data_IF_054608156449
#
_entry.id   IF_054608156449
#
_cell.length_a   1.000
_cell.length_b   1.000
_cell.length_c   1.000
_cell.angle_alpha   90.00
_cell.angle_beta   90.00
_cell.angle_gamma   90.00
#
_symmetry.space_group_name_H-M   'P 1'
#
loop_
_entity.id
_entity.type
_entity.pdbx_description
1 polymer ?
#
# COMPACT_ATOMS: atom_id res chain seq x y z
N UNK A 1 -52.96 -33.93 5.66
CA UNK A 1 -52.50 -32.25 6.28
C UNK A 1 -51.10 -32.00 7.03
N UNK A 2 -51.33 -33.08 7.90
CA UNK A 2 -50.24 -33.61 8.61
C UNK A 2 -48.49 -33.72 8.25
N UNK A 3 -49.14 -34.84 7.16
CA UNK A 3 -47.95 -34.84 5.82
C UNK A 3 -47.54 -33.92 5.48
N UNK A 4 -48.08 -32.93 4.80
CA UNK A 4 -47.66 -31.88 4.02
C UNK A 4 -46.56 -30.91 4.98
N UNK A 5 -47.37 -30.33 6.57
CA UNK A 5 -46.34 -30.11 6.63
C UNK A 5 -44.74 -30.13 7.10
N UNK A 6 -44.86 -32.00 7.19
CA UNK A 6 -43.84 -32.43 7.25
C UNK A 6 -42.70 -32.08 6.29
N UNK A 7 -43.27 -32.37 4.94
CA UNK A 7 -43.14 -32.51 3.75
C UNK A 7 -42.48 -30.76 3.56
N UNK A 8 -42.96 -30.09 4.12
CA UNK A 8 -42.93 -28.50 3.47
C UNK A 8 -41.45 -28.19 4.40
N UNK A 9 -41.50 -28.91 5.96
CA UNK A 9 -40.97 -28.46 6.82
C UNK A 9 -38.68 -29.13 6.44
N UNK A 10 -39.38 -30.37 6.13
CA UNK A 10 -38.46 -31.07 5.57
C UNK A 10 -37.48 -30.55 3.99
N UNK A 11 -38.11 -29.48 3.53
CA UNK A 11 -37.87 -28.87 2.21
C UNK A 11 -37.28 -27.67 2.60
N UNK A 12 -37.44 -27.17 3.70
CA UNK A 12 -37.17 -25.41 4.01
C UNK A 12 -35.65 -25.87 4.75
N UNK A 13 -35.47 -27.06 5.32
CA UNK A 13 -33.93 -27.54 6.09
C UNK A 13 -32.88 -28.12 4.95
N UNK A 14 -33.76 -28.58 4.09
CA UNK A 14 -32.94 -28.64 2.54
C UNK A 14 -32.74 -27.66 2.12
N UNK A 15 -33.16 -26.58 1.64
CA UNK A 15 -32.92 -25.51 1.34
C UNK A 15 -32.41 -24.52 1.69
N UNK A 16 -31.98 -24.68 3.05
CA UNK A 16 -31.17 -23.88 4.44
C UNK A 16 -29.67 -24.78 4.01
N UNK A 17 -29.68 -25.61 3.76
CA UNK A 17 -28.45 -26.87 3.85
C UNK A 17 -27.83 -26.47 2.75
N UNK A 18 -28.63 -26.51 1.45
CA UNK A 18 -28.22 -26.44 0.34
C UNK A 18 -27.80 -24.88 -0.03
N UNK A 19 -28.42 -23.57 0.70
CA UNK A 19 -27.74 -22.36 0.20
C UNK A 19 -26.63 -22.27 1.42
N UNK A 20 -26.32 -22.56 2.21
CA UNK A 20 -25.18 -22.72 3.37
C UNK A 20 -24.29 -23.28 2.62
N UNK A 21 -24.26 -24.64 1.90
CA UNK A 21 -23.56 -24.82 1.87
C UNK A 21 -22.78 -24.27 0.26
N UNK A 22 -24.08 -23.92 -0.72
CA UNK A 22 -23.70 -23.02 -1.78
C UNK A 22 -22.70 -21.08 -1.11
N UNK A 23 -23.75 -20.89 -0.36
CA UNK A 23 -22.36 -20.20 0.18
C UNK A 23 -21.06 -20.54 0.84
N UNK A 24 -20.62 -21.27 1.46
CA UNK A 24 -19.51 -21.98 1.67
C UNK A 24 -18.66 -22.63 0.41
N UNK A 25 -19.19 -22.97 -0.67
CA UNK A 25 -18.82 -23.47 -1.50
C UNK A 25 -18.28 -22.22 -2.68
N UNK A 26 -19.26 -21.36 -2.96
CA UNK A 26 -18.62 -20.25 -3.74
C UNK A 26 -18.27 -19.46 -3.12
N UNK A 27 -17.57 -19.13 -1.96
CA UNK A 27 -16.51 -18.54 -1.12
C UNK A 27 -16.88 -17.13 -1.47
N UNK A 28 -18.29 -16.72 -0.40
CA UNK A 28 -18.56 -15.20 -0.08
C UNK A 28 -17.79 -15.16 1.17
N UNK A 29 -16.86 -15.60 2.01
CA UNK A 29 -15.68 -15.77 2.29
C UNK A 29 -14.63 -15.02 1.95
N UNK A 30 -14.78 -13.58 2.54
CA UNK A 30 -13.41 -12.83 1.85
C UNK A 30 -12.87 -12.25 0.22
N UNK A 31 -13.68 -12.74 -0.44
CA UNK A 31 -12.99 -11.77 -1.54
C UNK A 31 -14.06 -10.19 -2.07
N UNK A 32 -14.45 -10.13 -0.59
CA UNK A 32 -14.96 -8.45 -0.89
C UNK A 32 -14.60 -7.57 -1.06
N UNK A 33 -12.94 -7.83 -0.71
CA UNK A 33 -11.63 -6.99 -0.36
C UNK A 33 -10.32 -7.07 -1.38
N UNK A 34 -10.60 -8.05 -2.51
CA UNK A 34 -10.05 -8.31 -3.78
C UNK A 34 -8.31 -8.88 -3.42
N UNK A 35 -8.10 -9.18 -2.37
CA UNK A 35 -7.15 -9.83 -2.11
C UNK A 35 -6.95 -11.16 -2.41
N UNK A 36 -6.25 -11.39 -3.58
CA UNK A 36 -6.12 -12.56 -4.13
C UNK A 36 -5.37 -13.98 -3.29
N UNK A 37 -6.18 -15.09 -3.23
CA UNK A 37 -5.34 -16.23 -2.21
C UNK A 37 -3.86 -16.35 -2.80
N UNK A 38 -3.24 -15.77 -3.72
CA UNK A 38 -1.98 -15.38 -4.28
C UNK A 38 -1.38 -14.10 -3.84
N UNK A 39 -2.08 -13.38 -2.78
CA UNK A 39 -1.87 -12.05 -2.64
C UNK A 39 0.01 -12.40 -1.84
N UNK A 40 1.11 -11.48 -2.24
CA UNK A 40 2.24 -11.34 -2.02
C UNK A 40 2.73 -10.38 -0.90
N UNK A 41 3.32 -11.44 0.55
CA UNK A 41 3.80 -10.76 1.51
C UNK A 41 5.04 -9.64 1.31
N UNK A 42 4.34 -8.62 1.42
CA UNK A 42 5.47 -7.80 1.47
C UNK A 42 7.10 -7.71 2.64
N UNK A 43 8.29 -8.08 2.46
CA UNK A 43 9.20 -8.64 3.40
C UNK A 43 9.44 -7.32 4.20
N UNK A 44 9.97 -7.67 5.01
CA UNK A 44 10.22 -6.14 6.64
C UNK A 44 11.01 -5.62 5.98
N UNK A 45 11.16 -4.49 5.27
CA UNK A 45 11.61 -3.07 5.10
C UNK A 45 11.86 -2.31 6.07
N UNK A 46 13.04 -1.67 6.36
CA UNK A 46 13.47 -0.29 7.22
C UNK A 46 14.22 0.56 6.74
N UNK A 47 13.70 1.94 6.34
CA UNK A 47 14.05 3.05 5.23
C UNK A 47 14.30 3.93 6.53
N UNK A 48 15.56 4.99 5.74
CA UNK A 48 15.45 6.50 6.48
C UNK A 48 14.45 7.06 6.13
N UNK A 49 14.05 8.04 6.82
CA UNK A 49 12.88 9.12 6.25
C UNK A 49 14.05 10.44 6.52
N UNK A 50 13.68 11.48 5.75
CA UNK A 50 14.25 12.82 6.16
C UNK A 50 13.73 13.52 7.69
N UNK A 51 14.41 13.98 8.08
CA UNK A 51 13.67 15.03 8.87
C UNK A 51 13.33 15.91 9.05
N UNK A 52 11.72 16.17 9.06
CA UNK A 52 10.67 17.08 8.35
C UNK A 52 10.25 17.49 9.53
N UNK A 53 9.48 19.16 9.02
CA UNK A 53 8.38 19.46 10.25
C UNK A 53 7.51 19.03 9.04
N UNK A 54 5.90 19.42 9.66
CA UNK A 54 4.82 19.21 8.92
C UNK A 54 4.47 18.15 8.31
N UNK A 55 4.80 16.97 8.79
CA UNK A 55 4.36 15.82 7.92
C UNK A 55 3.20 15.21 8.68
N UNK A 56 2.57 14.33 7.89
CA UNK A 56 1.76 13.07 8.33
C UNK A 56 2.24 12.43 9.45
N UNK A 57 1.58 13.18 10.95
CA UNK A 57 2.09 12.27 12.48
C UNK A 57 1.27 10.57 12.36
N UNK A 58 0.54 10.38 11.40
CA UNK A 58 0.41 9.16 10.86
C UNK A 58 0.87 7.22 11.10
N UNK A 59 2.83 7.95 10.69
CA UNK A 59 3.59 7.10 10.63
C UNK A 59 4.40 7.23 11.84
N UNK A 60 4.64 6.25 12.84
CA UNK A 60 5.38 5.86 13.85
C UNK A 60 7.16 6.44 13.07
N UNK A 61 8.00 7.59 13.81
CA UNK A 61 9.09 7.25 13.21
C UNK A 61 10.02 6.95 14.48
N UNK A 62 10.95 5.76 14.45
CA UNK A 62 11.88 6.14 15.66
C UNK A 62 13.21 6.36 14.80
N UNK A 63 13.77 7.09 15.71
CA UNK A 63 15.03 8.31 15.18
C UNK A 63 15.01 8.28 14.15
N UNK A 64 13.49 8.79 13.34
CA UNK A 64 14.12 9.06 11.69
C UNK A 64 13.28 7.83 10.73
N UNK A 65 13.73 6.46 11.24
CA UNK A 65 13.84 4.94 10.63
C UNK A 65 12.07 4.74 10.24
N UNK A 66 11.42 4.40 9.06
CA UNK A 66 9.98 3.43 9.30
C UNK A 66 10.57 1.97 8.68
N UNK A 67 9.80 1.26 10.01
CA UNK A 67 10.00 -0.18 9.39
C UNK A 67 8.05 -0.82 8.81
N UNK A 68 8.27 -1.30 8.38
CA UNK A 68 7.06 -2.00 7.77
C UNK A 68 6.38 -2.52 8.55
N UNK A 69 6.57 -3.25 9.53
CA UNK A 69 6.34 -3.83 10.77
C UNK A 69 5.42 -2.46 11.84
N UNK A 70 5.80 -1.53 11.98
CA UNK A 70 5.67 -0.37 12.81
C UNK A 70 4.25 0.17 11.77
N UNK A 71 3.91 -0.52 10.21
CA UNK A 71 2.64 0.34 9.77
C UNK A 71 1.96 -1.11 9.64
N UNK A 72 1.85 -2.15 10.20
CA UNK A 72 0.69 -2.94 10.73
C UNK A 72 -0.43 -2.29 11.21
N UNK A 73 -1.37 -3.09 10.72
CA UNK A 73 -3.15 -2.67 10.67
C UNK A 73 -3.58 -0.96 9.84
N UNK A 74 -2.14 -1.17 9.09
CA UNK A 74 -3.04 0.59 8.33
C UNK A 74 -2.71 -0.21 6.86
N UNK A 75 -3.07 0.46 5.56
CA UNK A 75 -3.04 0.47 4.10
C UNK A 75 -1.97 1.28 4.02
N UNK A 76 -1.05 0.94 3.38
CA UNK A 76 -0.02 1.64 3.07
C UNK A 76 0.21 1.61 1.59
N UNK A 77 0.11 3.17 1.07
CA UNK A 77 0.47 3.82 -0.23
C UNK A 77 2.38 3.67 -0.08
N UNK A 78 2.41 2.86 -0.88
CA UNK A 78 4.14 2.79 -0.91
C UNK A 78 4.39 3.44 -2.45
N UNK A 79 4.81 4.66 -2.35
CA UNK A 79 5.40 5.33 -3.97
C UNK A 79 6.50 5.60 -3.78
N UNK A 80 7.06 5.32 -5.06
CA UNK A 80 8.27 4.84 -5.83
C UNK A 80 8.81 6.05 -6.64
N UNK A 81 9.66 6.94 -6.57
CA UNK A 81 10.03 8.50 -6.73
C UNK A 81 11.39 8.76 -6.73
N UNK A 82 11.68 9.61 -7.64
CA UNK A 82 12.99 10.32 -7.84
C UNK A 82 12.65 11.68 -8.44
N UNK A 83 13.53 12.50 -8.25
CA UNK A 83 13.75 14.63 -8.34
C UNK A 83 13.36 14.47 -9.47
N UNK A 84 13.92 13.98 -10.42
CA UNK A 84 13.62 14.21 -11.97
C UNK A 84 12.94 13.75 -13.03
N UNK A 85 11.65 12.83 -11.70
CA UNK A 85 10.68 12.08 -12.41
C UNK A 85 10.01 13.06 -12.79
N UNK A 86 9.32 13.14 -13.44
CA UNK A 86 7.77 14.62 -14.02
C UNK A 86 7.03 13.39 -13.54
N UNK A 87 6.57 12.22 -14.24
CA UNK A 87 5.40 11.24 -14.07
C UNK A 87 5.17 11.06 -12.51
N UNK A 88 6.02 11.09 -11.89
CA UNK A 88 6.38 10.89 -10.33
C UNK A 88 5.72 12.00 -9.61
N UNK A 89 5.98 13.24 -9.99
CA UNK A 89 5.29 14.36 -9.72
C UNK A 89 3.69 14.39 -9.86
N UNK A 90 2.99 13.65 -11.01
CA UNK A 90 1.69 13.69 -11.25
C UNK A 90 0.68 13.08 -10.20
N UNK A 91 1.86 11.88 -10.19
CA UNK A 91 1.25 10.47 -8.77
C UNK A 91 1.19 11.25 -7.99
N UNK A 92 2.62 11.76 -7.54
CA UNK A 92 2.00 12.63 -5.99
C UNK A 92 1.18 13.57 -5.95
N UNK A 93 1.13 14.63 -6.66
CA UNK A 93 -0.32 15.63 -6.74
C UNK A 93 -1.19 15.01 -6.83
N UNK A 94 -1.64 14.09 -7.33
CA UNK A 94 -3.04 13.12 -7.16
C UNK A 94 -2.75 12.48 -5.76
N UNK A 95 -2.16 11.92 -5.40
CA UNK A 95 -1.87 11.31 -4.15
C UNK A 95 -2.55 12.51 -2.84
N UNK A 96 -1.73 13.72 -3.41
CA UNK A 96 -1.85 14.40 -1.79
C UNK A 96 -3.40 15.22 -2.16
N UNK A 97 -3.88 15.21 -3.57
CA UNK A 97 -5.15 15.57 -3.39
C UNK A 97 -6.23 14.65 -2.85
N UNK A 98 -6.03 13.77 -2.97
CA UNK A 98 -7.19 12.41 -2.59
C UNK A 98 -6.54 11.95 -1.03
N UNK A 99 -5.15 11.92 -0.69
CA UNK A 99 -5.21 11.31 0.72
C UNK A 99 -5.95 11.62 1.71
N UNK A 100 -6.31 12.87 1.97
CA UNK A 100 -7.72 13.09 3.21
C UNK A 100 -8.81 12.34 3.06
N UNK A 101 -8.77 12.01 1.78
CA UNK A 101 -10.52 11.28 1.25
C UNK A 101 -10.12 10.03 1.82
N UNK A 102 -8.81 9.64 1.51
CA UNK A 102 -8.74 8.12 1.84
C UNK A 102 -8.79 7.73 2.88
N UNK A 103 -7.99 8.63 3.79
CA UNK A 103 -7.77 8.58 5.27
C UNK A 103 -9.35 8.49 6.02
N UNK A 104 -10.23 8.77 5.26
CA UNK A 104 -11.71 9.24 5.60
C UNK A 104 -12.69 8.26 5.43
N UNK A 105 -11.92 6.95 4.47
CA UNK A 105 -12.70 5.51 3.88
C UNK A 105 -12.88 4.63 5.44
N UNK A 106 -12.03 5.01 6.17
CA UNK A 106 -11.74 3.62 7.11
C UNK A 106 -11.65 4.17 8.36
N UNK A 107 -12.12 4.10 9.67
CA UNK A 107 -11.02 4.36 10.50
C UNK A 107 -10.65 3.25 11.54
N UNK A 108 -10.98 2.19 11.40
CA UNK A 108 -10.44 0.51 11.69
C UNK A 108 -9.14 0.62 11.32
N UNK A 109 -8.86 0.81 9.78
CA UNK A 109 -7.31 1.13 9.03
C UNK A 109 -7.14 2.08 8.46
N UNK A 110 -6.27 2.92 9.38
CA UNK A 110 -5.88 3.70 8.48
C UNK A 110 -5.11 4.03 7.09
N UNK A 111 -5.22 4.58 6.18
CA UNK A 111 -4.52 4.91 5.39
C UNK A 111 -3.56 5.80 5.96
N UNK A 112 -1.81 5.03 5.30
CA UNK A 112 -0.87 6.04 5.38
C UNK A 112 0.17 6.10 3.97
N UNK A 113 0.78 7.35 3.52
CA UNK A 113 1.39 7.28 2.36
C UNK A 113 3.13 7.46 3.13
N UNK A 114 4.06 6.63 1.85
CA UNK A 114 5.47 6.27 2.50
C UNK A 114 5.75 6.58 0.35
N UNK A 115 6.60 7.79 0.43
CA UNK A 115 7.49 7.63 -0.68
C UNK A 115 8.89 7.29 -0.37
N UNK A 116 9.54 6.49 -1.31
CA UNK A 116 10.79 6.18 -1.62
C UNK A 116 11.40 6.43 -2.49
N UNK A 117 13.01 7.61 -2.27
CA UNK A 117 13.74 7.87 -3.31
C UNK A 117 14.20 6.52 -4.13
N UNK A 118 14.16 6.57 -5.08
CA UNK A 118 14.16 4.93 -5.73
C UNK A 118 15.80 5.69 -6.78
N UNK A 119 16.17 6.75 -7.11
CA UNK A 119 17.47 6.83 -7.68
C UNK A 119 18.59 7.51 -6.74
N UNK A 120 18.33 6.87 -5.45
CA UNK A 120 19.50 7.51 -4.95
C UNK A 120 20.78 7.47 -5.05
N UNK A 121 20.96 6.38 -5.72
CA UNK A 121 22.72 6.47 -6.44
C UNK A 121 23.08 7.62 -6.96
N UNK A 122 22.27 7.99 -7.55
CA UNK A 122 22.32 9.69 -8.44
C UNK A 122 21.85 10.74 -7.78
N UNK A 123 21.10 10.75 -6.71
CA UNK A 123 20.20 12.16 -6.19
C UNK A 123 20.67 12.10 -4.91
N UNK A 124 21.42 12.86 -4.08
CA UNK A 124 21.51 13.13 -3.06
C UNK A 124 20.76 13.10 -2.16
N UNK A 125 20.77 12.85 -0.89
CA UNK A 125 19.61 13.06 0.44
C UNK A 125 19.17 14.30 0.16
N UNK A 126 20.36 15.22 0.95
CA UNK A 126 19.80 16.35 0.97
C UNK A 126 19.20 17.35 -0.34
N UNK A 127 19.62 16.58 -1.70
CA UNK A 127 18.08 17.03 -2.95
C UNK A 127 17.02 16.62 -2.62
N UNK A 128 16.93 15.29 -2.77
CA UNK A 128 15.81 14.82 -2.34
C UNK A 128 15.49 15.13 -1.31
N UNK A 129 15.39 15.69 0.08
CA UNK A 129 14.84 16.89 1.11
C UNK A 129 14.66 17.68 1.02
N UNK A 130 15.24 18.73 0.01
CA UNK A 130 15.05 20.01 -0.30
C UNK A 130 13.81 20.03 -1.56
N UNK A 131 13.63 18.92 -1.71
CA UNK A 131 12.72 19.12 -3.30
C UNK A 131 11.53 18.43 -2.67
N UNK A 132 11.62 17.49 -1.70
CA UNK A 132 10.11 16.95 -1.00
C UNK A 132 9.96 17.19 0.15
N UNK A 133 11.03 17.60 1.21
CA UNK A 133 10.99 18.15 2.51
C UNK A 133 10.60 19.91 2.66
N UNK A 134 11.11 20.05 1.60
CA UNK A 134 11.01 21.86 2.01
C UNK A 134 9.30 22.40 1.65
N UNK A 135 8.63 22.35 2.87
CA UNK A 135 7.14 23.34 2.82
C UNK A 135 7.28 24.60 1.77
N UNK A 136 8.48 25.04 1.53
CA UNK A 136 7.97 26.17 -0.07
C UNK A 136 8.12 25.57 -1.21
N UNK A 137 8.65 24.14 -1.27
CA UNK A 137 9.01 23.49 -2.41
C UNK A 137 7.56 22.94 -3.28
N UNK A 138 7.15 23.62 -4.47
CA UNK A 138 5.98 23.04 -5.06
C UNK A 138 6.04 21.64 -5.00
N UNK A 139 7.15 20.82 -4.93
CA UNK A 139 6.95 19.28 -4.91
C UNK A 139 6.83 18.55 -3.22
N UNK A 140 6.35 19.69 -2.40
CA UNK A 140 6.78 19.16 -1.00
C UNK A 140 5.52 18.15 -0.99
N UNK A 141 5.69 17.14 -0.43
CA UNK A 141 5.26 15.89 0.21
C UNK A 141 4.69 16.12 1.65
N UNK A 142 3.47 15.79 1.79
CA UNK A 142 2.91 16.12 3.46
C UNK A 142 2.70 14.85 4.05
N UNK A 143 3.84 13.68 3.55
CA UNK A 143 3.62 12.39 4.15
C UNK A 143 5.45 12.09 4.26
N UNK A 144 5.74 11.12 5.05
CA UNK A 144 7.47 10.86 5.20
C UNK A 144 7.70 9.71 3.65
N UNK A 145 9.13 11.06 3.52
CA UNK A 145 9.33 10.55 2.15
C UNK A 145 10.93 9.99 2.87
N UNK A 146 11.63 8.69 2.50
CA UNK A 146 12.80 8.27 2.62
C UNK A 146 13.59 8.01 1.63
N UNK A 147 14.84 7.66 2.03
CA UNK A 147 15.49 7.46 0.37
C UNK A 147 15.98 6.26 0.54
N UNK A 148 16.09 5.39 -0.72
CA UNK A 148 16.37 3.86 -0.70
C UNK A 148 17.51 3.61 -0.53
N UNK A 149 18.17 2.63 -0.42
CA UNK A 149 19.27 2.12 0.08
C UNK A 149 19.81 0.71 0.09
N UNK A 150 20.53 -0.28 -0.15
CA UNK A 150 21.37 -1.15 -0.21
C UNK A 150 20.73 -2.53 0.95
N UNK A 151 20.88 -2.09 2.09
CA UNK A 151 20.45 -2.87 3.01
C UNK A 151 19.08 -2.26 3.71
N UNK A 152 18.12 -2.21 2.94
CA UNK A 152 17.00 -1.45 3.17
C UNK A 152 15.52 -2.36 3.34
N UNK A 153 16.14 -3.48 2.64
CA UNK A 153 15.07 -4.72 2.81
C UNK A 153 15.83 -6.00 3.24
N UNK A 154 14.53 -6.68 4.44
CA UNK A 154 14.61 -8.04 4.75
C UNK A 154 14.33 -9.03 4.51
N UNK A 155 14.68 -10.01 3.53
CA UNK A 155 14.57 -11.05 2.68
C UNK A 155 14.43 -11.82 3.47
N UNK A 156 13.58 -13.44 3.17
CA UNK A 156 13.35 -14.46 3.90
C UNK A 156 14.01 -14.69 4.45
N UNK A 157 15.45 -15.31 4.08
CA UNK A 157 16.57 -15.76 4.15
C UNK A 157 17.26 -15.18 5.63
N UNK A 158 16.90 -14.12 6.20
CA UNK A 158 17.51 -13.24 6.62
C UNK A 158 18.83 -12.01 6.29
N UNK A 159 19.16 -11.95 5.12
CA UNK A 159 19.56 -11.14 4.32
C UNK A 159 19.04 -10.02 4.17
N UNK A 160 20.04 -8.60 3.99
CA UNK A 160 19.67 -7.59 3.75
C UNK A 160 20.07 -6.95 2.48
N UNK A 161 19.13 -6.45 1.65
CA UNK A 161 19.08 -5.98 0.30
C UNK A 161 18.25 -4.53 -0.03
N UNK A 162 18.51 -4.35 -1.26
CA UNK A 162 18.32 -3.03 -1.65
C UNK A 162 16.11 -3.36 -1.86
N UNK A 163 15.54 -2.58 -1.55
CA UNK A 163 14.33 -2.17 -1.40
C UNK A 163 13.98 -1.64 -2.75
N UNK A 164 14.97 -1.02 -3.52
CA UNK A 164 14.67 -0.12 -4.98
C UNK A 164 14.63 -1.33 -6.18
N UNK A 165 15.54 -2.53 -5.69
CA UNK A 165 16.12 -3.62 -6.78
C UNK A 165 15.28 -4.85 -6.54
N UNK A 166 14.58 -4.75 -5.39
CA UNK A 166 13.57 -6.38 -4.60
C UNK A 166 12.32 -5.34 -5.90
N UNK A 167 11.70 -4.47 -5.69
CA UNK A 167 10.57 -3.65 -6.20
C UNK A 167 10.71 -3.62 -7.68
N UNK A 168 11.78 -3.66 -8.40
CA UNK A 168 12.18 -3.68 -9.50
C UNK A 168 11.88 -1.70 -9.82
N UNK A 169 11.83 -1.05 -8.96
CA UNK A 169 11.66 0.52 -8.76
C UNK A 169 12.42 1.34 -9.42
N UNK A 170 13.51 0.58 -9.95
CA UNK A 170 14.45 1.63 -11.04
C UNK A 170 13.41 2.40 -12.55
N UNK A 171 12.14 1.64 -12.39
CA UNK A 171 11.39 2.17 -13.54
C UNK A 171 10.35 2.80 -12.84
N UNK A 172 10.26 4.41 -12.98
CA UNK A 172 9.16 4.80 -12.18
C UNK A 172 8.25 5.64 -13.21
N UNK A 173 6.99 6.26 -12.96
CA UNK A 173 6.46 6.20 -10.99
C UNK A 173 6.32 5.03 -11.09
N UNK A 174 6.03 4.03 -10.12
CA UNK A 174 5.76 2.46 -9.25
C UNK A 174 5.04 3.32 -8.27
N UNK A 175 4.41 2.48 -8.03
CA UNK A 175 3.11 2.54 -6.98
C UNK A 175 2.60 1.20 -6.33
N UNK A 176 2.71 0.90 -4.75
CA UNK A 176 2.14 -0.27 -4.32
C UNK A 176 1.43 0.06 -3.33
N UNK A 177 -0.12 -0.72 -3.30
CA UNK A 177 -1.19 -0.57 -2.32
C UNK A 177 -0.59 -1.96 -1.19
N UNK A 178 -0.10 -1.91 0.26
CA UNK A 178 -0.32 -2.84 0.97
C UNK A 178 -1.71 -2.56 1.68
N UNK A 179 -1.78 -4.05 2.12
CA UNK A 179 -2.91 -4.01 3.33
C UNK A 179 -2.84 -3.66 4.57
N UNK A 180 -3.51 -3.67 5.52
CA UNK A 180 -3.09 -3.67 6.67
C UNK A 180 -2.40 -4.83 7.69
N UNK A 181 -2.40 -6.07 6.63
CA UNK A 181 -1.41 -7.60 7.37
C UNK A 181 -0.14 -7.60 6.82
N UNK A 182 0.01 -6.69 5.56
CA UNK A 182 1.30 -6.24 4.98
C UNK A 182 1.07 -7.30 3.77
N UNK A 183 0.08 -7.36 2.68
CA UNK A 183 0.08 -7.95 1.83
C UNK A 183 -0.40 -7.14 0.43
N UNK A 184 0.58 -7.00 -0.63
CA UNK A 184 0.40 -6.21 -1.92
C UNK A 184 -1.33 -6.79 -2.04
N UNK A 185 -1.49 -5.61 -2.47
CA UNK A 185 -3.50 -5.43 -3.04
C UNK A 185 -3.19 -4.95 -4.29
N UNK A 186 -2.74 -4.14 -4.20
CA UNK A 186 -2.17 -3.13 -5.99
C UNK A 186 -1.48 -2.88 -6.36
N UNK A 187 -0.92 -2.83 -7.36
CA UNK A 187 0.86 -2.52 -7.79
C UNK A 187 0.08 -1.64 -9.16
N UNK A 188 0.64 -0.65 -9.47
CA UNK A 188 0.90 0.58 -10.77
C UNK A 188 1.81 1.13 -10.83
N UNK A 189 2.47 1.53 -12.46
CA UNK A 189 3.62 1.49 -12.67
C UNK A 189 3.86 1.59 -14.02
N UNK A 190 5.04 2.03 -14.31
CA UNK A 190 5.67 1.72 -15.55
C UNK A 190 5.00 1.05 -16.56
N UNK A 191 4.71 1.67 -18.04
CA UNK A 191 3.77 0.42 -18.82
C UNK A 191 2.24 0.88 -18.90
N UNK A 192 1.88 0.85 -17.71
CA UNK A 192 0.15 1.67 -17.70
C UNK A 192 0.14 2.98 -18.14
N UNK A 193 -0.58 3.83 -18.80
CA UNK A 193 -1.12 5.30 -18.82
C UNK A 193 -1.58 5.50 -17.71
N UNK A 194 -1.38 6.37 -16.90
CA UNK A 194 -1.67 7.46 -15.84
C UNK A 194 -2.99 7.33 -15.54
N UNK A 195 -3.61 7.48 -16.65
CA UNK A 195 -5.10 7.76 -17.17
C UNK A 195 -5.71 6.52 -16.82
N UNK A 196 -4.75 5.39 -16.66
CA UNK A 196 -5.54 3.68 -16.69
C UNK A 196 -5.60 3.25 -15.35
N UNK A 197 -4.61 4.32 -14.03
CA UNK A 197 -4.33 3.97 -13.35
C UNK A 197 -5.57 3.70 -12.18
N UNK A 198 -5.59 2.47 -11.38
CA UNK A 198 -6.97 2.01 -10.69
C UNK A 198 -6.52 1.88 -9.95
N UNK A 199 -5.39 1.93 -8.97
CA UNK A 199 -4.77 1.59 -7.92
C UNK A 199 -5.50 2.87 -6.78
N UNK A 200 -6.05 3.47 -7.26
CA UNK A 200 -6.53 4.82 -6.25
C UNK A 200 -8.35 4.80 -6.71
N UNK A 201 -8.63 4.09 -7.50
CA UNK A 201 -10.58 3.72 -7.27
C UNK A 201 -10.81 2.80 -6.35
#
# INVERSE_FOLDING_TARGET
ERDTWKAFGIGIVLFCIIAYASLSIFGLSSSIYGVSEDAEQVPEFEVMTMNRTGIDDSIPLEDGMVKLSDLRGSVVILDFTAVDCQNCHYVQSHMEENLGSWQSLSSEYPVVALSIGSWYRYESFERINDTFGDPSSSKHMPWPVANGASDSIILENGTRGDIVEYYAAQNLPLVYVIDHEGYVVAKEGTGTPLDGWRAFD
#
